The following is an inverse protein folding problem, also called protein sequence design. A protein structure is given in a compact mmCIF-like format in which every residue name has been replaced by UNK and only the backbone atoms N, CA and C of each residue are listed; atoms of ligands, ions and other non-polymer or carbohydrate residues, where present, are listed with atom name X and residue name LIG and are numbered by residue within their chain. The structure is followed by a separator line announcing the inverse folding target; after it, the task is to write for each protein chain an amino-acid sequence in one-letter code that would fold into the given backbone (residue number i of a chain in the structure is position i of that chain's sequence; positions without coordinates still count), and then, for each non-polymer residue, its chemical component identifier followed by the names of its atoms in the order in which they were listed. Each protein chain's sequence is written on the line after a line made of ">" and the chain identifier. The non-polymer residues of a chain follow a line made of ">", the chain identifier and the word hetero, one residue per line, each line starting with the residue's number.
data_IF_220831805268
#
_entry.id   IF_220831805268
#
_cell.length_a   1.000
_cell.length_b   1.000
_cell.length_c   1.000
_cell.angle_alpha   90.00
_cell.angle_beta   90.00
_cell.angle_gamma   90.00
#
_symmetry.space_group_name_H-M   'P 1'
#
loop_
_entity.id
_entity.type
_entity.pdbx_description
1 polymer ?
#
# COMPACT_ATOMS: atom_id res chain seq x y z
N UNK A 1 -7.35 -11.56 27.22
CA UNK A 1 -6.48 -11.28 27.59
C UNK A 1 -6.87 -9.62 27.37
N UNK A 2 -6.43 -8.61 28.16
CA UNK A 2 -7.05 -7.30 28.40
C UNK A 2 -5.96 -6.42 27.61
N UNK A 3 -6.58 -5.66 26.80
CA UNK A 3 -5.73 -4.74 25.49
C UNK A 3 -5.60 -3.35 26.03
N UNK A 4 -6.30 -3.09 27.29
CA UNK A 4 -6.73 -1.89 27.71
C UNK A 4 -4.79 -1.09 28.40
N UNK A 5 -4.15 -2.06 28.70
CA UNK A 5 -2.92 -1.21 28.80
C UNK A 5 -2.13 -1.35 27.26
N UNK A 6 -2.40 -1.83 26.48
CA UNK A 6 -1.39 -1.42 25.28
C UNK A 6 -2.00 -0.32 25.12
N UNK A 7 -3.42 0.14 24.73
CA UNK A 7 -3.69 1.43 24.20
C UNK A 7 -3.29 2.56 24.58
N UNK A 8 -3.29 2.26 26.11
CA UNK A 8 -2.40 3.33 27.14
C UNK A 8 -1.04 3.84 27.00
N UNK A 9 -0.23 2.69 26.29
CA UNK A 9 1.11 3.05 25.94
C UNK A 9 1.58 3.24 24.94
N UNK A 10 0.67 3.46 23.61
CA UNK A 10 0.68 3.56 22.32
C UNK A 10 -0.70 4.24 22.01
N UNK A 11 -0.88 5.33 22.27
CA UNK A 11 -2.25 6.00 21.97
C UNK A 11 -1.84 6.44 20.60
N UNK A 12 -2.85 6.03 20.10
CA UNK A 12 -3.61 6.16 18.53
C UNK A 12 -4.32 7.48 18.38
N UNK A 13 -3.33 8.26 18.43
CA UNK A 13 -3.88 9.90 18.89
C UNK A 13 -2.76 10.86 17.94
N UNK A 14 -3.09 11.07 16.85
CA UNK A 14 -1.99 12.65 16.37
C UNK A 14 -1.91 13.83 17.54
N UNK A 15 -0.77 14.27 17.21
CA UNK A 15 -0.46 15.69 17.43
C UNK A 15 -1.91 16.85 17.94
N UNK A 16 -2.42 16.41 17.02
CA UNK A 16 -4.12 17.26 16.62
C UNK A 16 -5.32 16.93 17.41
N UNK A 17 -4.89 15.85 17.90
CA UNK A 17 -5.67 15.21 18.70
C UNK A 17 -6.70 13.75 17.74
N UNK A 18 -6.56 13.98 16.86
CA UNK A 18 -7.65 13.33 16.38
C UNK A 18 -7.01 11.48 16.00
N UNK A 19 -7.77 10.68 16.30
CA UNK A 19 -7.56 8.79 15.72
C UNK A 19 -6.90 8.56 15.24
N UNK A 20 -5.67 8.16 15.13
CA UNK A 20 -5.06 7.53 14.42
C UNK A 20 -5.90 5.48 14.26
N UNK A 21 -5.82 5.01 12.90
CA UNK A 21 -6.08 3.48 12.57
C UNK A 21 -4.78 3.82 11.71
N UNK A 22 -4.47 2.41 11.66
CA UNK A 22 -3.48 1.25 10.81
C UNK A 22 -4.39 0.15 10.37
N UNK A 23 -4.20 0.10 8.90
CA UNK A 23 -4.41 -0.57 8.80
C UNK A 23 -3.61 -1.91 8.70
N UNK A 24 -2.50 -2.39 9.77
CA UNK A 24 -1.86 -3.23 9.73
C UNK A 24 -2.11 -4.76 9.87
N UNK A 25 -3.18 -5.26 9.54
CA UNK A 25 -3.87 -6.68 8.60
C UNK A 25 -4.40 -5.79 7.48
N UNK A 26 -3.19 -6.58 6.27
CA UNK A 26 -3.89 -6.54 4.68
C UNK A 26 -4.20 -8.19 5.11
N UNK A 27 -5.24 -8.14 5.34
CA UNK A 27 -6.38 -8.89 5.30
C UNK A 27 -7.20 -8.74 3.76
N UNK A 28 -6.51 -9.37 2.92
CA UNK A 28 -7.07 -9.63 1.67
C UNK A 28 -5.79 -9.25 0.73
N UNK A 29 -4.60 -9.92 1.00
CA UNK A 29 -3.17 -10.32 -0.32
C UNK A 29 -3.97 -11.43 -1.44
N UNK A 30 -4.65 -10.80 -2.38
CA UNK A 30 -5.39 -11.90 -3.17
C UNK A 30 -5.14 -10.82 -4.10
N UNK A 31 -4.05 -10.82 -5.10
CA UNK A 31 -4.03 -10.08 -6.38
C UNK A 31 -5.62 -9.53 -7.50
N UNK A 32 -5.65 -8.40 -7.08
CA UNK A 32 -7.38 -8.61 -7.65
C UNK A 32 -8.45 -7.75 -6.74
N UNK A 33 -7.93 -8.43 -5.32
CA UNK A 33 -8.80 -8.27 -4.54
C UNK A 33 -8.75 -7.06 -3.33
N UNK A 34 -7.85 -6.35 -3.94
CA UNK A 34 -7.99 -4.87 -3.22
C UNK A 34 -9.41 -4.30 -2.63
N UNK A 35 -9.25 -4.54 -1.63
CA UNK A 35 -10.88 -4.14 -0.56
C UNK A 35 -10.72 -2.98 -0.54
N UNK A 36 -9.98 -1.65 -1.52
CA UNK A 36 -10.28 -0.44 -1.32
C UNK A 36 -10.93 0.12 -2.58
N UNK A 37 -11.93 -0.51 -2.68
CA UNK A 37 -12.66 0.35 -3.81
C UNK A 37 -13.35 2.11 -3.11
N UNK A 38 -12.75 2.84 -4.37
CA UNK A 38 -13.37 4.08 -4.24
C UNK A 38 -14.52 4.24 -4.41
N UNK A 39 -15.19 3.24 -5.13
CA UNK A 39 -17.01 3.54 -5.22
C UNK A 39 -17.34 3.32 -4.19
N UNK A 40 -17.37 2.59 -3.47
CA UNK A 40 -18.16 2.18 -2.11
C UNK A 40 -17.79 2.89 -1.03
N UNK A 41 -16.94 4.57 -1.26
CA UNK A 41 -16.61 5.14 -0.40
C UNK A 41 -16.31 6.64 -0.16
N UNK A 42 -17.58 7.34 -1.04
CA UNK A 42 -18.11 8.71 -1.69
C UNK A 42 -16.55 9.84 -0.54
N UNK A 43 -16.36 9.33 0.48
CA UNK A 43 -15.24 10.27 1.29
C UNK A 43 -13.74 10.55 0.91
N UNK A 44 -13.48 9.28 -0.03
CA UNK A 44 -12.59 9.67 -0.70
C UNK A 44 -12.47 9.83 -2.25
N UNK A 45 -13.64 9.76 -2.81
CA UNK A 45 -13.55 10.57 -4.05
C UNK A 45 -12.52 11.85 -4.64
N UNK A 46 -12.49 12.55 -3.57
CA UNK A 46 -11.42 13.76 -3.82
C UNK A 46 -10.11 13.16 -4.11
N UNK A 47 -9.79 12.00 -3.48
CA UNK A 47 -8.26 11.64 -3.57
C UNK A 47 -7.96 10.97 -5.03
N UNK A 48 -8.96 10.58 -5.32
CA UNK A 48 -8.69 9.59 -6.59
C UNK A 48 -8.86 10.63 -7.40
N UNK A 49 -9.65 11.64 -7.59
CA UNK A 49 -9.43 12.60 -9.07
C UNK A 49 -8.21 13.42 -8.94
N UNK A 50 -7.27 13.50 -7.51
CA UNK A 50 -5.96 13.96 -7.31
C UNK A 50 -4.93 12.72 -7.88
N UNK A 51 -5.28 11.52 -7.75
CA UNK A 51 -4.78 10.32 -8.32
C UNK A 51 -4.85 10.63 -9.91
N UNK A 52 -5.70 10.83 -10.09
CA UNK A 52 -5.77 10.91 -11.86
C UNK A 52 -5.25 12.22 -12.32
N UNK A 53 -5.09 13.13 -11.81
CA UNK A 53 -4.84 14.37 -12.32
C UNK A 53 -3.07 14.36 -11.60
N UNK A 54 -2.94 13.67 -11.21
CA UNK A 54 -1.23 13.16 -10.95
C UNK A 54 -0.58 12.51 -11.57
N UNK A 55 -1.04 11.35 -11.86
CA UNK A 55 -0.78 9.79 -12.51
C UNK A 55 -1.23 9.93 -14.21
N UNK A 56 -2.08 10.31 -14.74
CA UNK A 56 -2.39 10.42 -15.73
C UNK A 56 -3.79 9.28 -15.71
N UNK A 57 -4.59 9.44 -16.59
CA UNK A 57 -5.75 8.65 -16.50
C UNK A 57 -5.59 7.41 -16.64
N UNK A 58 -4.73 6.72 -18.23
CA UNK A 58 -3.63 5.79 -18.16
C UNK A 58 -3.10 5.35 -17.32
N UNK A 59 -2.78 5.42 -16.76
CA UNK A 59 -1.65 4.77 -15.81
C UNK A 59 -2.26 4.26 -14.33
N UNK A 60 -3.62 5.50 -14.21
CA UNK A 60 -4.32 5.67 -12.88
C UNK A 60 -5.64 4.71 -12.98
N UNK A 61 -5.52 3.82 -14.64
CA UNK A 61 -6.47 2.78 -14.24
C UNK A 61 -5.42 1.10 -14.51
N UNK A 62 -4.04 1.34 -14.53
CA UNK A 62 -3.20 -0.08 -14.46
C UNK A 62 -2.97 0.11 -12.85
N UNK A 63 -3.16 1.03 -12.33
CA UNK A 63 -2.55 0.95 -10.93
C UNK A 63 -3.11 1.04 -9.74
N UNK A 64 -4.74 1.56 -9.96
CA UNK A 64 -6.07 1.59 -9.31
C UNK A 64 -6.44 -0.21 -8.85
N UNK A 65 -5.99 -1.28 -9.21
CA UNK A 65 -6.75 -2.57 -8.57
C UNK A 65 -5.47 -2.70 -8.13
N UNK A 66 -4.08 -2.40 -8.02
CA UNK A 66 -3.14 -2.07 -7.15
C UNK A 66 -3.11 -1.48 -5.51
N UNK A 67 -3.66 -0.60 -5.73
CA UNK A 67 -3.55 0.99 -4.93
C UNK A 67 -4.55 0.43 -3.30
N UNK A 68 -3.52 0.58 -2.63
CA UNK A 68 -3.86 0.22 -1.03
C UNK A 68 -3.78 1.27 -0.55
N UNK A 69 -4.64 1.82 0.71
CA UNK A 69 -4.77 2.57 2.00
C UNK A 69 -4.47 1.80 3.00
N UNK A 70 -2.89 2.21 3.56
CA UNK A 70 -2.28 1.48 4.69
C UNK A 70 -2.33 1.84 5.89
N UNK A 71 -3.43 3.29 6.26
CA UNK A 71 -3.47 4.16 7.21
C UNK A 71 -4.00 5.49 7.39
N UNK A 72 -4.90 6.15 8.35
CA UNK A 72 -5.91 6.88 7.82
C UNK A 72 -5.88 7.48 9.79
N UNK A 73 -6.01 8.40 9.63
CA UNK A 73 -7.12 9.12 10.93
C UNK A 73 -8.44 9.69 10.89
N UNK A 74 -9.17 9.55 11.81
CA UNK A 74 -10.60 9.84 11.69
C UNK A 74 -10.37 11.21 12.74
N UNK A 75 -10.94 12.32 12.58
CA UNK A 75 -11.20 13.84 12.66
C UNK A 75 -12.95 14.01 13.02
N UNK A 76 -13.31 14.68 13.51
CA UNK A 76 -15.00 15.28 13.36
C UNK A 76 -15.75 14.34 12.87
N UNK A 77 -15.18 12.63 12.74
CA UNK A 77 -16.47 12.00 12.21
C UNK A 77 -15.61 11.62 10.74
N UNK A 78 -14.67 12.46 9.93
CA UNK A 78 -14.35 12.23 8.71
C UNK A 78 -13.29 11.37 8.83
N UNK A 79 -12.95 10.51 7.90
CA UNK A 79 -11.10 9.68 7.27
C UNK A 79 -10.32 10.48 6.43
N UNK A 80 -9.61 10.60 6.89
CA UNK A 80 -8.40 11.14 6.10
C UNK A 80 -7.32 10.12 5.85
N UNK A 81 -7.02 9.93 5.00
CA UNK A 81 -5.77 8.88 4.57
C UNK A 81 -4.56 9.65 4.84
N UNK A 82 -3.65 8.59 5.29
CA UNK A 82 -2.09 9.46 5.84
C UNK A 82 -1.10 8.18 4.73
N UNK A 83 -1.48 7.12 4.16
CA UNK A 83 -0.38 6.62 3.51
C UNK A 83 -1.00 5.43 2.33
N UNK A 84 -0.78 5.89 1.46
CA UNK A 84 -1.03 4.69 -0.03
C UNK A 84 0.16 4.26 -0.52
N UNK A 85 -0.22 3.08 -1.05
CA UNK A 85 1.08 2.22 -1.64
C UNK A 85 0.20 1.45 -2.71
N UNK A 86 1.17 1.54 -3.83
CA UNK A 86 0.92 0.52 -4.83
C UNK A 86 2.24 -0.44 -4.86
N UNK A 87 1.69 -1.80 -4.84
CA UNK A 87 2.61 -3.17 -5.04
C UNK A 87 1.78 -3.81 -6.22
N UNK A 88 3.14 -4.11 -7.00
CA UNK A 88 2.82 -5.17 -8.43
C UNK A 88 3.67 -6.44 -8.30
N UNK A 89 3.33 -7.41 -8.31
CA UNK A 89 3.41 -8.36 -8.09
C UNK A 89 3.81 -9.61 -9.35
N UNK A 90 4.76 -9.94 -9.93
CA UNK A 90 4.73 -10.53 -11.03
C UNK A 90 5.40 -11.89 -10.87
N UNK A 91 4.51 -12.96 -11.23
CA UNK A 91 5.22 -13.82 -11.74
C UNK A 91 6.11 -14.35 -12.46
N UNK A 92 7.80 -14.83 -12.34
CA UNK A 92 9.16 -15.49 -13.36
C UNK A 92 9.04 -16.76 -13.60
N UNK A 93 8.99 -17.14 -14.45
CA UNK A 93 9.23 -18.33 -14.90
C UNK A 93 10.85 -18.44 -15.04
N UNK A 94 11.49 -19.12 -14.57
CA UNK A 94 12.58 -19.58 -14.92
C UNK A 94 12.94 -20.85 -15.38
N UNK A 95 14.01 -21.64 -17.03
CA UNK A 95 14.03 -22.48 -17.14
C UNK A 95 15.89 -22.83 -17.04
N UNK A 96 16.13 -23.58 -16.60
CA UNK A 96 17.25 -24.44 -15.94
C UNK A 96 17.35 -25.85 -15.00
N UNK A 97 18.22 -26.02 -14.27
CA UNK A 97 17.93 -26.78 -13.33
C UNK A 97 18.36 -26.89 -12.20
N UNK A 98 17.11 -26.69 -11.30
CA UNK A 98 16.66 -26.28 -9.93
C UNK A 98 16.64 -27.65 -9.01
N UNK A 99 16.86 -27.62 -7.52
CA UNK A 99 16.50 -28.55 -7.00
C UNK A 99 17.62 -29.51 -6.35
N UNK A 100 17.38 -29.57 -5.24
CA UNK A 100 18.19 -30.40 -4.23
C UNK A 100 18.17 -32.09 -4.41
N UNK A 101 19.38 -32.68 -3.58
CA UNK A 101 18.88 -34.21 -3.71
C UNK A 101 17.66 -34.63 -3.16
N UNK A 102 17.25 -33.80 -1.76
CA UNK A 102 16.38 -34.37 -0.88
C UNK A 102 14.24 -34.07 -1.55
N UNK A 103 14.45 -32.86 -2.78
CA UNK A 103 13.24 -32.36 -3.38
C UNK A 103 13.20 -33.49 -4.48
N UNK A 104 14.54 -33.45 -5.44
CA UNK A 104 14.39 -33.53 -6.88
C UNK A 104 14.76 -32.79 -7.76
N UNK A 105 15.15 -32.63 -9.28
CA UNK A 105 15.48 -31.61 -9.66
C UNK A 105 14.06 -31.19 -10.81
N UNK A 106 14.00 -30.39 -11.24
CA UNK A 106 13.09 -29.64 -11.88
C UNK A 106 13.57 -28.77 -13.21
N UNK A 107 13.22 -28.50 -14.58
CA UNK A 107 13.92 -28.13 -15.57
C UNK A 107 13.24 -26.68 -15.27
N UNK A 108 12.17 -26.31 -14.31
CA UNK A 108 11.68 -24.78 -14.51
C UNK A 108 11.47 -24.34 -12.36
N UNK A 109 11.84 -22.79 -12.45
CA UNK A 109 11.22 -23.02 -11.33
C UNK A 109 10.43 -21.02 -11.49
N UNK A 110 9.19 -21.26 -10.71
CA UNK A 110 8.30 -20.22 -10.66
C UNK A 110 8.70 -19.35 -9.40
N UNK A 111 9.12 -18.10 -9.35
CA UNK A 111 9.53 -16.91 -8.52
C UNK A 111 8.34 -16.12 -8.40
N UNK A 112 8.09 -15.30 -7.06
CA UNK A 112 7.35 -13.96 -7.11
C UNK A 112 7.97 -13.06 -7.16
N UNK A 113 8.48 -11.56 -8.08
CA UNK A 113 9.22 -10.58 -7.78
C UNK A 113 8.06 -9.78 -7.79
N UNK A 114 8.65 -9.10 -6.64
CA UNK A 114 7.53 -7.49 -7.18
C UNK A 114 8.54 -6.39 -7.45
N UNK A 115 7.53 -5.27 -7.83
CA UNK A 115 8.46 -4.05 -8.48
C UNK A 115 8.10 -2.99 -8.20
N UNK A 116 9.12 -2.51 -6.34
CA UNK A 116 8.57 -1.58 -5.96
C UNK A 116 9.36 -0.73 -6.38
N UNK A 117 8.53 0.67 -6.62
CA UNK A 117 8.95 2.61 -6.91
C UNK A 117 9.81 2.48 -6.05
N UNK A 118 11.03 3.43 -6.49
CA UNK A 118 12.05 4.02 -5.21
C UNK A 118 11.44 5.69 -4.86
N UNK A 119 10.40 5.63 -4.93
CA UNK A 119 10.46 7.88 -5.33
C UNK A 119 9.57 7.60 -4.35
N UNK A 120 9.77 8.44 -3.27
CA UNK A 120 8.55 9.43 -2.57
C UNK A 120 7.81 10.25 -3.10
N UNK A 121 5.81 10.28 -2.73
CA UNK A 121 5.65 10.95 -3.18
C UNK A 121 4.59 11.34 -2.05
N UNK A 122 4.43 12.62 -1.87
CA UNK A 122 3.96 13.45 -0.78
C UNK A 122 2.75 14.49 -1.27
N UNK A 123 0.95 14.41 -0.30
CA UNK A 123 0.51 15.30 -0.62
C UNK A 123 0.34 16.11 -0.06
N UNK A 124 0.17 17.32 -0.39
CA UNK A 124 0.78 19.05 0.45
C UNK A 124 -0.02 19.77 -0.74
N UNK A 125 -0.48 20.78 0.05
CA UNK A 125 -1.66 21.84 -0.47
C UNK A 125 -2.55 21.04 -1.42
N UNK A 126 -3.30 20.46 -1.39
CA UNK A 126 -4.33 19.55 -2.14
C UNK A 126 -3.66 19.04 -3.30
N UNK A 127 -2.34 18.52 -3.72
CA UNK A 127 -1.78 18.23 -4.73
C UNK A 127 -0.87 17.32 -4.21
N UNK A 128 -0.77 16.19 -4.90
CA UNK A 128 0.95 15.18 -5.10
C UNK A 128 1.78 16.26 -5.76
N UNK A 129 2.94 16.07 -4.84
CA UNK A 129 4.62 16.34 -5.76
C UNK A 129 5.41 15.05 -5.37
N UNK A 130 6.12 14.81 -6.58
CA UNK A 130 7.06 13.55 -6.53
C UNK A 130 8.16 14.71 -6.01
N UNK A 131 8.68 13.39 -4.46
CA UNK A 131 10.35 13.82 -4.12
C UNK A 131 11.22 13.58 -4.65
N UNK A 132 12.42 14.26 -4.32
CA UNK A 132 14.23 13.56 -5.20
C UNK A 132 14.45 12.65 -4.34
N UNK A 133 13.90 12.69 -2.94
CA UNK A 133 14.44 11.55 -2.24
C UNK A 133 14.75 10.50 -2.92
N UNK A 134 15.72 9.51 -2.67
CA UNK A 134 15.66 8.46 -3.49
C UNK A 134 15.71 7.07 -1.95
N UNK A 135 14.84 6.65 -2.16
CA UNK A 135 14.59 5.08 -1.64
C UNK A 135 15.98 4.26 -1.42
N UNK A 136 17.20 4.38 0.11
CA UNK A 136 17.47 4.51 0.31
C UNK A 136 18.01 2.25 0.66
N UNK A 137 16.88 1.50 0.84
CA UNK A 137 16.50 0.08 0.88
C UNK A 137 16.50 0.24 2.52
N UNK A 138 16.68 0.87 3.45
CA UNK A 138 17.09 0.90 4.41
C UNK A 138 15.63 0.54 5.40
N UNK A 139 14.87 -0.50 5.77
CA UNK A 139 14.38 -1.24 6.29
C UNK A 139 14.29 -0.84 8.23
N UNK A 140 13.45 -0.04 8.37
CA UNK A 140 13.46 -0.10 9.97
C UNK A 140 13.03 -0.84 10.56
#
# INVERSE_FOLDING_TARGET
>A
MNFSYLKKKFPQVLSNGCKYYRDDYINSYKIGESNFNFDDKPEFAYYEDQFKAYMGEENYKKLRPYLIMSSYYVCKGKRYPITFYTMIDYKVKSYGLFGDEGRGFSFSSISRKSAGGGSFHYFTNNKFIKSDEKYTGQSY
#
